data_IF_085678631025
#
_entry.id   IF_085678631025
#
_cell.length_a   1.000
_cell.length_b   1.000
_cell.length_c   1.000
_cell.angle_alpha   90.00
_cell.angle_beta   90.00
_cell.angle_gamma   90.00
#
_symmetry.space_group_name_H-M   'P 1'
#
loop_
_entity.id
_entity.type
_entity.pdbx_description
1 polymer ?
#
# COMPACT_ATOMS: atom_id res chain seq x y z
N UNK A 1 20.18 89.99 31.02
CA UNK A 1 20.67 90.38 30.01
C UNK A 1 20.32 89.72 28.80
N UNK A 2 19.88 90.09 27.51
CA UNK A 2 19.21 89.57 26.40
C UNK A 2 20.10 89.14 25.05
N UNK A 3 19.58 87.48 24.76
CA UNK A 3 20.00 87.35 23.56
C UNK A 3 18.83 86.47 23.02
N UNK A 4 18.08 87.05 22.09
CA UNK A 4 18.37 87.02 20.12
C UNK A 4 18.42 85.82 19.34
N UNK A 5 17.53 85.56 19.12
CA UNK A 5 17.28 84.76 17.89
C UNK A 5 18.62 84.30 16.85
N UNK A 6 18.52 83.09 16.53
CA UNK A 6 19.76 82.42 15.47
C UNK A 6 18.89 81.09 14.96
N UNK A 7 19.15 81.23 13.64
CA UNK A 7 18.16 80.64 12.99
C UNK A 7 18.44 79.09 12.59
N UNK A 8 17.50 78.99 11.56
CA UNK A 8 17.53 77.14 11.04
C UNK A 8 18.89 76.34 9.89
N UNK A 9 19.31 75.40 10.16
CA UNK A 9 19.62 74.86 8.94
C UNK A 9 19.71 73.34 9.09
N UNK A 10 19.07 72.76 8.18
CA UNK A 10 18.38 71.75 8.13
C UNK A 10 19.36 70.88 8.08
N UNK A 11 19.81 69.65 8.68
CA UNK A 11 19.93 68.41 8.30
C UNK A 11 19.10 67.79 7.81
N UNK A 12 19.59 67.09 6.42
CA UNK A 12 19.06 65.99 5.92
C UNK A 12 19.63 64.75 6.77
N UNK A 13 18.44 64.34 7.47
CA UNK A 13 18.97 62.90 8.20
C UNK A 13 19.08 61.68 6.89
N UNK A 14 20.27 61.38 6.48
CA UNK A 14 20.37 60.04 6.13
C UNK A 14 20.05 59.04 6.99
N UNK A 15 18.89 58.26 6.68
CA UNK A 15 18.63 57.15 7.56
C UNK A 15 20.06 55.98 6.83
N UNK A 16 20.54 55.70 7.19
CA UNK A 16 21.51 54.63 6.68
C UNK A 16 19.84 53.34 7.20
N UNK A 17 19.93 52.88 6.09
CA UNK A 17 18.66 51.77 6.33
C UNK A 17 20.26 50.27 6.21
N UNK A 18 20.11 50.10 7.39
CA UNK A 18 21.13 49.01 7.48
C UNK A 18 20.08 47.78 7.14
N UNK A 19 20.24 47.14 5.90
CA UNK A 19 19.80 46.27 5.35
C UNK A 19 20.45 45.04 5.84
N UNK A 20 20.02 44.74 6.95
CA UNK A 20 20.15 42.91 7.94
C UNK A 20 19.77 42.20 6.52
N UNK A 21 20.85 42.14 5.62
CA UNK A 21 21.10 40.63 4.69
C UNK A 21 20.68 39.36 5.51
N UNK A 22 19.43 38.96 5.54
CA UNK A 22 18.90 37.73 6.56
C UNK A 22 20.02 36.62 5.63
N UNK A 23 20.78 35.99 5.91
CA UNK A 23 21.44 34.74 5.73
C UNK A 23 20.68 34.42 4.37
N UNK A 24 21.39 34.32 3.49
CA UNK A 24 20.31 33.65 2.29
C UNK A 24 20.54 31.94 2.64
N UNK A 25 19.67 31.44 3.09
CA UNK A 25 19.12 30.08 3.61
C UNK A 25 19.69 29.19 2.18
N UNK A 26 20.96 28.54 1.90
CA UNK A 26 20.95 27.97 0.87
C UNK A 26 20.21 26.87 0.22
N UNK A 27 19.50 27.60 -1.05
CA UNK A 27 18.45 26.37 -1.25
C UNK A 27 19.38 24.83 -1.48
N UNK A 28 18.32 23.70 -0.64
CA UNK A 28 18.40 22.30 -0.42
C UNK A 28 19.65 21.47 -1.74
N UNK A 29 20.31 20.94 -1.60
CA UNK A 29 21.43 20.81 -3.01
C UNK A 29 20.34 19.69 -3.62
N UNK A 30 19.70 19.80 -4.89
CA UNK A 30 19.19 18.73 -5.95
C UNK A 30 20.51 18.18 -6.81
N UNK A 31 20.95 17.07 -6.98
CA UNK A 31 21.84 16.92 -7.90
C UNK A 31 21.24 16.86 -9.37
N UNK A 32 19.90 16.69 -9.90
CA UNK A 32 19.52 15.92 -10.99
C UNK A 32 18.65 16.83 -11.50
N UNK A 33 17.90 17.70 -10.15
CA UNK A 33 17.32 18.95 -10.58
C UNK A 33 15.85 18.11 -10.98
N UNK A 34 14.97 17.48 -9.96
CA UNK A 34 14.15 17.03 -10.44
C UNK A 34 12.82 17.47 -9.43
N UNK A 35 13.57 18.51 -8.64
CA UNK A 35 12.65 18.96 -7.38
C UNK A 35 12.76 18.44 -6.44
N UNK A 36 13.19 17.58 -5.85
CA UNK A 36 13.43 16.53 -4.84
C UNK A 36 15.10 17.17 -4.26
N UNK A 37 15.14 17.64 -2.81
CA UNK A 37 16.62 17.81 -2.31
C UNK A 37 17.04 16.25 -2.19
N UNK A 38 18.62 16.38 -2.52
CA UNK A 38 19.39 15.15 -2.23
C UNK A 38 18.82 14.54 -0.85
N UNK A 39 18.99 15.33 0.38
CA UNK A 39 18.52 14.76 1.67
C UNK A 39 17.41 13.87 1.54
N UNK A 40 16.47 14.41 1.23
CA UNK A 40 14.89 13.85 0.88
C UNK A 40 15.28 12.74 0.53
N UNK A 41 15.56 12.88 -0.75
CA UNK A 41 15.52 11.46 -1.70
C UNK A 41 16.99 10.43 -0.81
N UNK A 42 17.66 10.83 -0.14
CA UNK A 42 19.02 9.73 0.42
C UNK A 42 17.34 9.67 1.62
N UNK A 43 16.85 10.30 2.35
CA UNK A 43 16.10 10.03 3.61
C UNK A 43 15.00 8.58 3.15
N UNK A 44 14.37 8.86 1.69
CA UNK A 44 13.23 7.99 1.31
C UNK A 44 14.27 6.89 0.69
N UNK A 45 15.57 6.45 0.60
CA UNK A 45 15.81 5.66 -0.32
C UNK A 45 15.64 5.89 -1.74
N UNK A 46 15.54 7.04 -2.46
CA UNK A 46 15.43 7.38 -3.31
C UNK A 46 16.77 7.87 -4.40
N UNK A 47 17.16 7.92 -5.34
CA UNK A 47 18.87 7.99 -6.35
C UNK A 47 18.88 9.40 -6.65
N UNK A 48 19.34 10.64 -5.78
CA UNK A 48 19.42 12.00 -5.95
C UNK A 48 20.40 12.25 -7.26
N UNK A 49 20.46 11.33 -7.82
CA UNK A 49 21.36 11.16 -9.45
C UNK A 49 20.63 10.91 -10.49
N UNK A 50 19.07 11.05 -10.50
CA UNK A 50 18.19 10.19 -11.42
C UNK A 50 16.91 10.41 -11.28
N UNK A 51 16.50 11.53 -11.85
CA UNK A 51 15.02 12.12 -11.97
C UNK A 51 14.04 11.10 -12.59
N UNK A 52 14.13 10.08 -12.82
CA UNK A 52 13.06 9.20 -13.25
C UNK A 52 12.38 8.18 -12.24
N UNK A 53 12.79 8.84 -10.76
CA UNK A 53 12.33 7.94 -9.61
C UNK A 53 11.30 8.83 -9.10
N UNK A 54 11.79 10.50 -9.16
CA UNK A 54 10.29 11.63 -8.67
C UNK A 54 9.40 11.42 -9.28
N UNK A 55 8.82 10.85 -10.93
CA UNK A 55 7.96 10.32 -11.45
C UNK A 55 7.32 9.22 -11.45
N UNK A 56 8.08 8.37 -10.52
CA UNK A 56 7.67 7.04 -10.37
C UNK A 56 6.62 6.97 -9.02
N UNK A 57 5.94 6.77 -8.44
CA UNK A 57 5.03 6.03 -7.27
C UNK A 57 6.17 4.84 -6.67
N UNK A 58 6.22 4.38 -5.38
CA UNK A 58 6.93 3.64 -4.88
C UNK A 58 6.65 2.83 -3.99
N UNK A 59 5.16 3.10 -3.33
CA UNK A 59 4.38 2.65 -2.78
C UNK A 59 3.59 1.89 -3.11
N UNK A 60 2.93 2.96 -4.72
CA UNK A 60 1.36 1.96 -4.95
C UNK A 60 0.36 2.78 -4.90
N UNK A 61 0.37 4.14 -4.02
CA UNK A 61 -0.92 4.84 -3.86
C UNK A 61 -1.12 5.57 -4.89
N UNK A 62 -0.69 5.51 -6.09
CA UNK A 62 -1.04 6.40 -7.57
C UNK A 62 -0.58 7.95 -7.13
N UNK A 63 0.14 8.47 -6.31
CA UNK A 63 0.78 9.57 -5.63
C UNK A 63 2.77 9.44 -6.22
N UNK A 64 2.99 10.11 -7.11
CA UNK A 64 4.18 10.21 -7.77
C UNK A 64 5.23 11.08 -6.50
N UNK A 65 6.34 10.06 -5.98
CA UNK A 65 7.40 10.74 -5.36
C UNK A 65 7.89 12.44 -5.03
N UNK A 66 7.45 12.82 -6.10
CA UNK A 66 7.96 14.31 -6.15
C UNK A 66 6.82 15.39 -5.44
N UNK A 67 5.37 14.63 -5.79
CA UNK A 67 4.07 15.27 -5.16
C UNK A 67 4.67 14.73 -3.74
N UNK A 68 4.39 13.80 -3.28
CA UNK A 68 4.55 13.62 -1.74
C UNK A 68 5.80 14.71 -1.20
N UNK A 69 6.75 14.75 -1.64
CA UNK A 69 7.78 15.55 -1.11
C UNK A 69 7.19 16.92 -0.92
N UNK A 70 6.64 17.53 -2.10
CA UNK A 70 5.96 18.95 -2.08
C UNK A 70 4.84 18.84 -0.99
N UNK A 71 3.80 17.29 -0.80
CA UNK A 71 2.68 17.59 0.55
C UNK A 71 3.12 17.59 1.87
N UNK A 72 4.06 16.75 1.87
CA UNK A 72 5.06 16.58 2.69
C UNK A 72 4.74 14.91 3.25
N UNK A 73 4.38 14.45 2.62
CA UNK A 73 4.21 13.00 2.71
C UNK A 73 5.67 11.69 2.23
N UNK A 74 5.33 10.42 2.66
CA UNK A 74 6.25 9.58 2.83
C UNK A 74 6.05 8.57 1.56
N UNK A 75 7.21 8.49 0.59
CA UNK A 75 7.37 7.75 -1.07
C UNK A 75 7.32 6.25 -0.52
N UNK A 76 7.18 6.04 0.72
CA UNK A 76 7.50 4.48 0.93
C UNK A 76 5.78 4.05 2.01
N UNK A 77 4.91 5.09 2.23
CA UNK A 77 3.60 4.93 3.04
C UNK A 77 2.62 4.97 1.69
N UNK A 78 1.67 4.43 1.70
CA UNK A 78 0.41 4.45 0.91
C UNK A 78 0.10 5.76 1.66
N UNK A 79 -0.29 5.35 2.84
CA UNK A 79 -0.49 6.09 4.10
C UNK A 79 0.12 6.95 5.16
N UNK A 80 0.39 8.11 4.71
CA UNK A 80 1.61 8.66 5.57
C UNK A 80 1.15 8.85 6.89
N UNK A 81 0.04 9.12 7.12
CA UNK A 81 -0.64 9.91 8.31
C UNK A 81 -1.44 8.77 9.39
N UNK A 82 -1.81 7.82 8.63
CA UNK A 82 -2.40 6.44 9.39
C UNK A 82 -3.31 6.55 9.59
N UNK A 83 -4.53 6.94 8.78
CA UNK A 83 -5.83 7.65 9.18
C UNK A 83 -6.45 6.80 8.15
N UNK A 84 -6.28 5.75 7.69
CA UNK A 84 -7.12 5.10 6.62
C UNK A 84 -7.32 5.61 5.02
N UNK A 85 -6.94 6.62 4.71
CA UNK A 85 -6.99 7.55 3.39
C UNK A 85 -5.39 7.24 3.07
N UNK A 86 -5.03 6.27 1.94
CA UNK A 86 -3.76 6.89 0.55
C UNK A 86 -3.84 8.24 0.40
N UNK A 87 -2.31 8.76 0.32
CA UNK A 87 -1.93 9.73 0.08
C UNK A 87 -2.57 10.58 -1.25
N UNK A 88 -2.86 9.45 -2.16
CA UNK A 88 -2.57 9.44 -3.37
C UNK A 88 -4.51 10.43 -3.68
N UNK A 89 -5.72 9.56 -2.88
CA UNK A 89 -6.79 9.85 -2.63
C UNK A 89 -7.72 11.47 -1.86
N UNK A 90 -6.79 11.73 -1.02
CA UNK A 90 -6.19 12.90 -0.24
C UNK A 90 -6.38 14.13 -1.17
N UNK A 91 -6.24 13.99 -2.44
CA UNK A 91 -6.35 14.80 -3.52
C UNK A 91 -7.29 14.90 -3.76
N UNK A 92 -8.37 14.23 -3.88
CA UNK A 92 -9.74 14.16 -4.18
C UNK A 92 -10.55 14.75 -3.08
N UNK A 93 -10.36 13.86 -2.20
CA UNK A 93 -11.49 14.58 -0.67
C UNK A 93 -10.68 15.63 -0.25
N UNK A 94 -9.53 16.62 -0.33
CA UNK A 94 -9.21 17.60 -0.50
C UNK A 94 -8.67 17.70 1.28
N UNK A 95 -7.78 16.96 1.83
CA UNK A 95 -7.30 16.21 3.07
C UNK A 95 -5.92 16.91 3.13
N UNK A 96 -5.07 16.18 4.02
CA UNK A 96 -3.50 16.27 3.67
C UNK A 96 -3.02 15.25 4.04
N UNK A 97 -1.86 15.02 3.70
CA UNK A 97 -0.74 13.46 3.42
C UNK A 97 -0.15 13.66 4.65
N UNK A 98 -0.28 14.42 5.54
CA UNK A 98 0.85 14.64 7.09
C UNK A 98 -0.35 14.90 7.97
N UNK A 99 -1.62 15.53 8.03
CA UNK A 99 -2.59 15.32 9.35
C UNK A 99 -4.06 14.60 9.13
N UNK A 100 -3.95 13.52 9.47
CA UNK A 100 -4.93 12.17 10.19
C UNK A 100 -6.32 12.80 10.26
N UNK A 101 -6.30 14.31 10.43
CA UNK A 101 -7.55 14.43 10.45
C UNK A 101 -7.26 16.31 10.66
N UNK A 102 -7.80 16.39 9.09
CA UNK A 102 -7.43 17.92 8.51
C UNK A 102 -8.10 18.83 9.28
N UNK A 103 -9.15 18.61 9.19
CA UNK A 103 -10.68 19.53 9.85
C UNK A 103 -10.41 20.00 11.24
N UNK A 104 -10.00 19.09 11.92
CA UNK A 104 -10.00 18.98 13.13
C UNK A 104 -11.38 18.71 14.04
N UNK A 105 -12.30 17.75 13.70
CA UNK A 105 -13.40 17.22 14.14
C UNK A 105 -13.24 16.49 15.08
N UNK A 106 -12.31 15.68 15.23
CA UNK A 106 -12.14 14.50 16.09
C UNK A 106 -12.60 13.01 15.12
N UNK A 107 -12.81 12.82 13.69
CA UNK A 107 -13.20 12.29 12.41
C UNK A 107 -11.68 12.16 11.58
N UNK A 108 -11.22 11.09 11.84
CA UNK A 108 -9.83 10.68 10.74
C UNK A 108 -10.26 10.98 9.31
N UNK A 109 -9.20 11.89 8.41
CA UNK A 109 -10.03 11.94 7.23
C UNK A 109 -10.15 10.37 6.48
N UNK A 110 -9.67 9.79 6.20
CA UNK A 110 -10.62 7.98 5.78
C UNK A 110 -11.97 8.09 6.87
N UNK A 111 -12.42 8.18 7.34
CA UNK A 111 -13.17 7.39 8.38
C UNK A 111 -14.63 8.88 7.85
N UNK A 112 -14.01 9.98 6.85
CA UNK A 112 -14.95 11.14 6.63
C UNK A 112 -15.82 10.77 5.54
N UNK A 113 -16.95 11.24 5.39
CA UNK A 113 -17.97 11.24 3.93
C UNK A 113 -17.70 12.55 3.81
N UNK A 114 -16.85 12.65 2.71
CA UNK A 114 -17.03 14.12 1.90
C UNK A 114 -17.83 14.34 1.15
N UNK A 115 -18.25 12.99 0.74
CA UNK A 115 -19.12 13.58 -0.82
C UNK A 115 -20.67 13.35 -0.64
N UNK A 116 -21.02 12.33 0.95
CA UNK A 116 -22.34 12.40 1.28
C UNK A 116 -23.10 11.54 0.75
N UNK A 117 -22.30 10.87 0.70
CA UNK A 117 -23.23 9.31 0.42
C UNK A 117 -23.79 8.17 0.89
N UNK A 118 -22.70 8.00 1.82
CA UNK A 118 -22.84 7.06 2.77
C UNK A 118 -21.83 5.85 3.11
N UNK A 119 -20.68 6.47 1.87
CA UNK A 119 -19.66 5.48 2.17
C UNK A 119 -18.79 6.38 2.69
N UNK A 120 -17.51 5.77 3.50
CA UNK A 120 -16.30 6.36 4.26
C UNK A 120 -15.34 6.77 3.05
N UNK A 121 -14.63 8.05 3.26
CA UNK A 121 -13.42 8.60 2.15
C UNK A 121 -12.72 7.22 2.01
N UNK A 122 -12.00 6.13 2.86
CA UNK A 122 -11.06 4.99 2.68
C UNK A 122 -12.16 4.14 1.76
N UNK A 123 -12.96 3.39 1.88
CA UNK A 123 -13.76 2.75 1.49
C UNK A 123 -14.58 3.01 -0.34
N UNK A 124 -13.92 4.08 -0.74
CA UNK A 124 -14.54 4.93 -1.78
C UNK A 124 -13.88 4.58 -2.95
N UNK A 125 -12.49 4.39 -3.24
CA UNK A 125 -11.55 3.56 -3.94
C UNK A 125 -12.61 1.75 -4.14
N UNK A 126 -12.49 1.24 -3.42
CA UNK A 126 -13.30 -0.26 -3.52
C UNK A 126 -14.78 -0.18 -3.92
N UNK A 127 -15.19 0.78 -3.70
CA UNK A 127 -16.47 0.48 -3.81
C UNK A 127 -16.54 1.09 -5.69
N UNK A 128 -15.26 1.49 -6.29
CA UNK A 128 -15.51 1.63 -7.88
C UNK A 128 -14.48 0.86 -8.54
N UNK A 129 -13.41 -0.22 -7.61
CA UNK A 129 -12.37 -1.28 -8.29
C UNK A 129 -13.25 -1.82 -9.01
N UNK A 130 -12.11 -3.19 -9.46
CA UNK A 130 -12.47 -4.34 -10.61
C UNK A 130 -12.49 -5.67 -9.49
N UNK A 131 -12.39 -6.08 -8.74
CA UNK A 131 -12.29 -6.86 -7.87
C UNK A 131 -10.54 -7.61 -8.60
N UNK A 132 -9.87 -6.79 -7.88
CA UNK A 132 -8.32 -6.34 -8.58
C UNK A 132 -7.68 -7.39 -7.60
N UNK A 133 -7.63 -7.72 -6.57
CA UNK A 133 -6.46 -8.01 -5.60
C UNK A 133 -6.22 -6.57 -5.09
N UNK A 134 -6.49 -6.45 -3.70
CA UNK A 134 -6.07 -5.46 -2.84
C UNK A 134 -4.65 -5.74 -2.83
N UNK A 135 -4.19 -4.40 -3.66
CA UNK A 135 -2.40 -3.91 -3.82
C UNK A 135 -1.94 -3.17 -2.37
N UNK A 136 -2.43 -3.24 -1.00
CA UNK A 136 -2.20 -2.36 -0.02
C UNK A 136 -2.27 -3.01 0.71
N UNK A 137 -2.48 -4.74 0.67
CA UNK A 137 -1.78 -5.20 2.31
C UNK A 137 -0.42 -5.70 1.85
N UNK A 138 0.16 -4.85 3.26
CA UNK A 138 1.21 -5.33 3.40
C UNK A 138 1.93 -6.78 3.88
N UNK A 139 1.24 -7.21 5.25
CA UNK A 139 1.41 -8.29 5.69
C UNK A 139 1.05 -9.92 5.13
N UNK A 140 -0.12 -9.41 4.38
CA UNK A 140 -0.71 -10.62 3.58
C UNK A 140 -1.54 -10.93 4.26
N UNK A 141 -2.59 -10.59 5.21
CA UNK A 141 -3.52 -11.68 5.95
C UNK A 141 -5.12 -11.26 5.09
N UNK A 142 -5.15 -10.65 4.06
CA UNK A 142 -6.64 -10.53 3.58
C UNK A 142 -7.38 -9.38 4.65
N UNK A 143 -6.49 -8.49 5.20
CA UNK A 143 -7.50 -7.25 5.37
C UNK A 143 -6.67 -5.94 4.92
N UNK A 144 -7.02 -5.02 3.75
CA UNK A 144 -6.78 -3.80 3.58
C UNK A 144 -6.00 -3.29 4.56
N UNK A 145 -4.85 -1.91 4.35
CA UNK A 145 -4.06 -1.63 5.19
C UNK A 145 -4.68 -0.16 6.00
N UNK A 146 -5.84 0.07 5.01
CA UNK A 146 -6.89 1.48 5.37
C UNK A 146 -7.66 0.39 6.44
N UNK A 147 -8.37 -0.59 6.24
CA UNK A 147 -9.36 -0.95 7.00
C UNK A 147 -8.91 -1.78 8.49
N UNK A 148 -7.57 -2.03 8.79
CA UNK A 148 -6.74 -2.19 9.83
C UNK A 148 -6.92 -1.03 11.22
N UNK A 149 -7.53 0.14 10.78
CA UNK A 149 -7.83 1.11 11.61
C UNK A 149 -9.16 0.93 12.42
N UNK A 150 -9.87 0.51 11.43
CA UNK A 150 -11.13 0.28 12.28
C UNK A 150 -11.54 -1.11 12.39
N UNK A 151 -10.77 -1.75 12.15
CA UNK A 151 -10.76 -3.50 12.82
C UNK A 151 -9.35 -3.68 14.11
N UNK A 152 -9.05 -2.32 14.36
CA UNK A 152 -8.14 -2.21 15.65
C UNK A 152 -7.13 -2.90 15.39
N UNK A 153 -7.01 -3.13 14.42
CA UNK A 153 -5.77 -4.37 14.23
C UNK A 153 -3.99 -3.20 13.96
N UNK A 154 -3.53 -4.04 13.19
CA UNK A 154 -2.16 -2.83 13.03
C UNK A 154 -1.27 -3.30 12.29
N UNK A 155 -1.60 -2.28 11.06
CA UNK A 155 -0.47 -2.25 9.87
C UNK A 155 0.72 -3.43 9.84
N UNK A 156 0.96 -3.99 9.14
CA UNK A 156 2.07 -4.63 8.87
C UNK A 156 2.51 -5.63 10.22
N UNK A 157 1.51 -5.84 10.64
CA UNK A 157 1.09 -7.33 11.79
C UNK A 157 0.20 -8.06 11.51
N UNK A 158 0.73 -9.31 10.25
CA UNK A 158 -0.48 -10.07 10.47
C UNK A 158 -1.39 -11.14 11.52
N UNK A 159 -0.52 -10.86 12.91
CA UNK A 159 -1.47 -11.60 14.01
C UNK A 159 -1.35 -10.53 15.03
N UNK A 160 -2.05 -9.48 15.22
CA UNK A 160 -1.72 -8.03 15.94
C UNK A 160 -1.94 -8.47 17.60
N UNK A 161 -2.74 -9.35 17.69
CA UNK A 161 -2.98 -9.95 19.36
C UNK A 161 -2.22 -11.32 19.46
N UNK A 162 -1.03 -11.67 18.77
CA UNK A 162 -0.33 -13.11 18.70
C UNK A 162 -0.84 -14.36 19.32
N UNK A 163 -2.25 -14.45 19.25
CA UNK A 163 -3.10 -15.39 19.54
C UNK A 163 -2.55 -17.20 18.73
N UNK A 164 -2.36 -16.29 17.60
CA UNK A 164 -1.88 -17.87 16.59
C UNK A 164 -3.15 -17.55 15.29
N UNK A 165 -3.94 -16.68 15.62
CA UNK A 165 -4.83 -16.60 14.33
C UNK A 165 -4.49 -15.61 13.04
N UNK A 166 -4.32 -15.18 11.98
CA UNK A 166 -4.13 -13.96 11.35
C UNK A 166 -5.27 -13.25 11.32
N UNK A 167 -5.19 -11.98 11.40
CA UNK A 167 -6.41 -10.79 12.18
C UNK A 167 -7.16 -11.02 11.01
N UNK A 168 -7.07 -10.45 9.22
CA UNK A 168 -7.91 -11.21 8.36
C UNK A 168 -8.98 -12.60 8.37
N UNK A 169 -8.61 -13.46 9.25
CA UNK A 169 -9.10 -14.60 9.48
C UNK A 169 -10.02 -14.80 10.70
N UNK A 170 -9.73 -13.54 11.69
CA UNK A 170 -10.22 -12.99 12.72
C UNK A 170 -12.12 -12.95 12.77
N UNK A 171 -12.49 -13.21 13.98
CA UNK A 171 -13.99 -12.60 13.93
C UNK A 171 -13.89 -12.00 15.23
N UNK A 172 -13.63 -10.31 15.17
CA UNK A 172 -13.45 -9.96 16.53
C UNK A 172 -14.50 -9.46 16.78
N UNK A 173 -15.64 -9.02 15.77
CA UNK A 173 -17.23 -8.63 16.58
C UNK A 173 -18.19 -9.55 17.04
N UNK A 174 -17.15 -11.03 16.92
CA UNK A 174 -18.36 -12.32 16.57
C UNK A 174 -19.89 -11.89 16.32
N UNK A 175 -20.12 -11.47 14.80
CA UNK A 175 -20.82 -11.42 13.94
C UNK A 175 -21.39 -12.67 13.13
N UNK A 176 -20.09 -13.33 12.90
CA UNK A 176 -19.83 -14.91 12.02
C UNK A 176 -19.19 -14.73 10.95
N UNK A 177 -18.85 -13.21 10.41
CA UNK A 177 -18.10 -12.99 9.46
C UNK A 177 -16.42 -12.89 9.60
N UNK A 178 -15.04 -12.90 8.96
CA UNK A 178 -14.05 -12.99 9.31
C UNK A 178 -13.75 -11.39 9.02
N UNK A 179 -12.79 -10.61 9.65
CA UNK A 179 -12.44 -9.58 9.61
C UNK A 179 -12.22 -8.85 7.75
N UNK A 180 -11.72 -9.91 7.18
CA UNK A 180 -11.04 -9.99 5.92
C UNK A 180 -13.06 -9.71 4.84
N UNK A 181 -13.93 -9.68 5.70
CA UNK A 181 -15.14 -9.76 4.68
C UNK A 181 -16.42 -8.61 5.47
N UNK A 182 -15.41 -7.60 6.37
CA UNK A 182 -16.03 -6.61 6.90
C UNK A 182 -16.26 -5.60 6.30
N UNK A 183 -15.51 -4.86 5.42
CA UNK A 183 -15.55 -3.96 4.41
C UNK A 183 -16.59 -4.12 3.04
N UNK A 184 -17.09 -5.48 2.86
CA UNK A 184 -18.03 -5.88 2.07
C UNK A 184 -18.99 -5.01 2.27
N UNK A 185 -19.47 -3.72 1.86
CA UNK A 185 -20.49 -3.26 1.30
C UNK A 185 -21.35 -3.85 0.21
N UNK A 186 -22.99 -4.02 0.64
CA UNK A 186 -23.43 -4.83 -0.12
C UNK A 186 -23.95 -3.85 -1.70
N UNK A 187 -22.79 -3.08 -2.20
CA UNK A 187 -23.12 -2.34 -3.48
C UNK A 187 -21.74 -2.95 -4.05
N UNK A 188 -20.93 -3.26 -3.72
CA UNK A 188 -19.75 -3.57 -4.48
C UNK A 188 -20.15 -4.60 -5.68
N UNK A 189 -19.18 -4.57 -6.37
CA UNK A 189 -19.52 -5.64 -7.59
C UNK A 189 -18.70 -7.18 -7.41
N UNK A 190 -18.41 -7.74 -6.21
CA UNK A 190 -17.85 -8.88 -6.24
C UNK A 190 -18.12 -9.60 -5.03
N UNK A 191 -19.35 -8.84 -4.23
CA UNK A 191 -20.02 -9.71 -3.37
C UNK A 191 -20.88 -10.84 -3.60
N UNK A 192 -21.01 -11.14 -5.44
CA UNK A 192 -21.53 -12.10 -5.98
C UNK A 192 -20.76 -13.69 -5.69
N UNK A 193 -21.29 -14.69 -4.98
CA UNK A 193 -20.68 -16.13 -5.40
C UNK A 193 -21.03 -16.72 -7.10
N UNK A 194 -20.00 -16.22 -7.68
CA UNK A 194 -20.08 -16.29 -9.11
C UNK A 194 -20.45 -17.54 -9.16
N UNK A 195 -19.41 -18.54 -8.72
CA UNK A 195 -19.39 -20.23 -8.76
C UNK A 195 -19.99 -21.08 -7.83
N UNK A 196 -20.71 -20.57 -7.20
CA UNK A 196 -22.04 -21.16 -5.95
C UNK A 196 -21.59 -21.85 -5.29
N UNK A 197 -19.78 -21.88 -4.86
CA UNK A 197 -19.36 -22.21 -3.67
C UNK A 197 -19.67 -22.25 -2.38
N UNK A 198 -20.55 -20.79 -1.86
CA UNK A 198 -21.04 -20.57 -0.69
C UNK A 198 -19.97 -19.43 -0.15
N UNK A 199 -18.82 -19.60 -0.75
CA UNK A 199 -18.07 -17.92 -0.57
C UNK A 199 -18.10 -17.00 -1.30
N UNK A 200 -17.88 -15.57 -1.33
CA UNK A 200 -18.02 -14.94 -2.23
C UNK A 200 -16.91 -14.43 -2.98
N UNK A 201 -17.11 -14.01 -4.15
CA UNK A 201 -15.89 -13.56 -5.52
C UNK A 201 -14.56 -13.31 -4.66
N UNK A 202 -14.73 -12.65 -3.65
CA UNK A 202 -13.95 -11.40 -2.94
C UNK A 202 -12.65 -12.52 -2.23
N UNK A 203 -13.61 -13.44 -1.13
CA UNK A 203 -13.25 -14.24 -0.79
C UNK A 203 -12.16 -15.58 -1.35
N UNK A 204 -11.66 -15.18 -2.35
CA UNK A 204 -10.95 -15.75 -3.46
C UNK A 204 -9.52 -15.86 -4.07
N UNK A 205 -8.65 -15.68 -2.96
CA UNK A 205 -7.21 -15.98 -3.28
C UNK A 205 -7.44 -17.38 -4.27
N UNK A 206 -7.98 -17.59 -5.36
CA UNK A 206 -8.87 -18.75 -5.21
C UNK A 206 -7.97 -20.07 -5.34
N UNK A 207 -8.50 -20.77 -4.38
CA UNK A 207 -8.09 -22.11 -4.29
C UNK A 207 -8.58 -23.20 -6.10
N UNK A 208 -8.00 -22.94 -6.92
CA UNK A 208 -8.72 -23.08 -8.20
C UNK A 208 -9.05 -25.02 -8.34
N UNK A 209 -8.42 -25.73 -7.65
CA UNK A 209 -8.92 -26.87 -6.88
C UNK A 209 -8.31 -27.65 -6.43
N UNK A 210 -8.80 -28.97 -6.32
CA UNK A 210 -7.66 -30.11 -6.11
C UNK A 210 -6.61 -30.85 -7.08
N UNK A 211 -5.13 -30.89 -7.57
CA UNK A 211 -4.99 -31.83 -8.19
C UNK A 211 -5.21 -33.16 -7.95
N UNK A 212 -5.83 -33.50 -9.32
CA UNK A 212 -6.22 -34.52 -9.81
C UNK A 212 -5.21 -35.53 -10.09
N UNK A 213 -4.11 -34.78 -10.99
CA UNK A 213 -3.66 -35.00 -11.38
C UNK A 213 -2.44 -34.52 -12.16
N UNK A 214 -1.16 -35.10 -12.80
CA UNK A 214 0.10 -34.41 -13.05
C UNK A 214 0.76 -35.75 -13.77
N UNK A 215 1.11 -35.44 -15.56
CA UNK A 215 1.84 -36.10 -16.21
C UNK A 215 2.88 -35.52 -16.61
N UNK A 216 4.72 -36.33 -16.23
CA UNK A 216 5.67 -35.99 -16.58
C UNK A 216 6.23 -35.84 -17.93
N UNK A 217 5.50 -36.59 -18.35
CA UNK A 217 5.98 -36.93 -19.91
C UNK A 217 5.25 -35.63 -20.77
N UNK A 218 4.47 -35.40 -20.65
CA UNK A 218 3.21 -34.06 -21.50
C UNK A 218 3.46 -32.63 -20.53
N UNK A 219 3.41 -32.86 -19.34
CA UNK A 219 3.53 -31.45 -18.56
C UNK A 219 1.82 -31.02 -18.46
N UNK A 220 0.94 -32.07 -18.43
CA UNK A 220 -0.24 -32.00 -18.23
C UNK A 220 -0.54 -31.97 -16.54
N UNK A 221 -1.43 -30.76 -15.88
CA UNK A 221 -2.28 -31.10 -14.62
C UNK A 221 -2.99 -31.04 -15.18
N UNK A 222 -4.34 -31.74 -14.12
CA UNK A 222 -5.49 -32.17 -13.89
C UNK A 222 -6.15 -31.59 -12.83
N UNK A 223 -6.91 -30.34 -12.81
CA UNK A 223 -7.63 -29.90 -11.31
C UNK A 223 -9.00 -30.50 -11.71
N UNK A 224 -9.22 -30.69 -10.52
CA UNK A 224 -10.70 -30.97 -10.32
C UNK A 224 -10.98 -29.42 -9.05
N UNK A 225 -11.66 -28.65 -10.17
CA UNK A 225 -12.32 -27.45 -9.45
C UNK A 225 -13.19 -27.01 -8.09
N UNK A 226 -13.14 -26.46 -7.46
CA UNK A 226 -14.00 -26.33 -6.50
C UNK A 226 -15.76 -26.23 -6.90
N UNK A 227 -15.75 -26.21 -8.10
CA UNK A 227 -16.95 -26.52 -8.78
C UNK A 227 -17.35 -27.65 -9.12
N UNK A 228 -16.23 -28.57 -9.25
CA UNK A 228 -16.77 -30.06 -9.13
C UNK A 228 -15.85 -30.42 -10.98
N UNK A 229 -15.90 -28.83 -11.62
CA UNK A 229 -15.11 -29.51 -12.98
C UNK A 229 -13.84 -29.61 -12.87
N UNK A 230 -13.54 -30.59 -14.30
CA UNK A 230 -11.96 -31.03 -14.67
C UNK A 230 -11.27 -29.76 -15.56
N UNK A 231 -10.54 -29.03 -15.02
CA UNK A 231 -9.62 -28.27 -15.59
C UNK A 231 -8.61 -29.02 -16.06
N UNK A 232 -7.97 -29.01 -17.20
CA UNK A 232 -6.29 -29.40 -17.85
C UNK A 232 -5.91 -28.26 -18.30
N UNK A 233 -4.53 -28.00 -18.14
CA UNK A 233 -3.02 -27.43 -18.22
C UNK A 233 -2.11 -27.77 -18.91
N UNK A 234 -1.49 -27.08 -19.24
CA UNK A 234 -0.01 -27.65 -19.49
C UNK A 234 1.01 -26.64 -19.09
N UNK A 235 1.69 -27.47 -17.75
CA UNK A 235 2.77 -26.88 -17.00
C UNK A 235 4.13 -26.51 -17.70
N UNK A 236 4.36 -24.88 -17.55
CA UNK A 236 5.14 -24.66 -18.33
C UNK A 236 6.57 -24.00 -17.09
N UNK A 237 7.48 -23.49 -17.69
CA UNK A 237 8.57 -22.49 -17.19
C UNK A 237 8.01 -21.65 -16.19
N UNK A 238 6.99 -21.07 -16.78
CA UNK A 238 6.13 -19.57 -16.62
C UNK A 238 5.04 -20.00 -15.56
N UNK A 239 4.85 -21.04 -15.53
CA UNK A 239 3.29 -21.62 -14.68
C UNK A 239 4.04 -21.89 -13.20
N UNK A 240 3.37 -20.59 -12.46
CA UNK A 240 3.43 -20.68 -10.77
C UNK A 240 1.99 -21.49 -10.21
N UNK A 241 2.56 -21.84 -9.15
CA UNK A 241 1.53 -22.62 -8.14
C UNK A 241 1.89 -23.02 -7.01
N UNK A 242 0.75 -22.01 -6.51
CA UNK A 242 0.46 -22.09 -5.40
C UNK A 242 0.08 -23.56 -4.19
N UNK A 243 0.39 -23.59 -2.98
CA UNK A 243 -0.44 -24.81 -2.44
C UNK A 243 -0.22 -23.98 -0.83
N UNK A 244 -1.92 -24.45 -0.54
CA UNK A 244 -1.99 -24.05 1.10
C UNK A 244 -1.06 -25.16 1.84
N UNK A 245 -0.70 -24.74 2.66
CA UNK A 245 0.70 -25.71 3.34
C UNK A 245 -0.18 -26.11 4.81
N UNK A 246 -1.30 -27.10 4.50
CA UNK A 246 -1.05 -28.01 5.59
C UNK A 246 -0.55 -28.77 6.58
N UNK A 247 -0.14 -27.75 7.16
CA UNK A 247 0.51 -28.38 8.53
C UNK A 247 -0.24 -29.08 9.21
N UNK A 248 -0.33 -30.49 9.27
CA UNK A 248 -0.61 -31.72 10.11
C UNK A 248 -0.65 -32.85 10.09
N UNK A 249 0.63 -33.54 9.72
CA UNK A 249 0.82 -35.31 9.43
C UNK A 249 1.50 -35.63 10.37
N UNK A 250 2.42 -35.84 11.73
CA UNK A 250 3.45 -36.26 12.44
C UNK A 250 3.23 -37.77 12.16
N UNK A 251 4.37 -38.58 11.78
CA UNK A 251 5.13 -39.88 11.54
C UNK A 251 3.79 -41.09 10.50
N UNK A 252 4.75 -41.63 9.74
CA UNK A 252 4.89 -43.25 10.27
C UNK A 252 6.32 -43.31 8.86
N UNK A 253 7.81 -43.76 9.09
CA UNK A 253 8.30 -43.60 8.44
C UNK A 253 8.27 -45.19 6.51
N UNK A 254 9.10 -43.89 5.71
CA UNK A 254 9.70 -45.36 4.77
C UNK A 254 10.43 -44.15 3.82
N UNK A 255 11.99 -44.37 4.14
CA UNK A 255 12.80 -44.81 3.05
C UNK A 255 13.19 -43.75 2.25
N UNK A 256 13.48 -42.53 2.28
CA UNK A 256 14.76 -41.93 1.55
C UNK A 256 16.07 -42.49 1.06
N UNK A 257 15.77 -43.09 0.07
CA UNK A 257 17.00 -43.49 -0.61
C UNK A 257 16.39 -43.93 -2.33
N UNK A 258 16.80 -43.08 -3.20
CA UNK A 258 18.21 -42.74 -3.67
C UNK A 258 18.12 -41.52 -5.08
N UNK A 259 18.94 -40.55 -4.63
CA UNK A 259 19.09 -39.88 -5.81
C UNK A 259 20.65 -40.67 -6.98
N UNK A 260 20.69 -40.70 -7.65
CA UNK A 260 21.59 -41.09 -8.72
C UNK A 260 21.80 -39.47 -9.57
N UNK A 261 22.39 -38.95 -9.30
CA UNK A 261 23.18 -38.10 -10.30
C UNK A 261 23.41 -38.02 -11.63
N UNK A 262 22.53 -36.46 -12.57
CA UNK A 262 22.82 -36.10 -13.50
C UNK A 262 24.32 -36.68 -14.59
N UNK A 263 24.08 -37.49 -15.66
CA UNK A 263 25.49 -37.48 -16.29
C UNK A 263 25.32 -36.21 -17.47
N UNK A 264 25.88 -35.44 -17.47
CA UNK A 264 26.81 -34.63 -18.47
C UNK A 264 26.26 -34.05 -19.43
N UNK A 265 25.88 -32.74 -20.05
CA UNK A 265 25.92 -32.46 -21.42
C UNK A 265 26.55 -32.73 -22.34
N UNK A 266 26.74 -33.46 -23.22
CA UNK A 266 27.16 -33.81 -24.84
C UNK A 266 26.51 -33.02 -26.12
N UNK A 267 27.01 -31.94 -26.36
CA UNK A 267 26.99 -31.32 -27.60
C UNK A 267 27.63 -32.35 -28.46
N UNK A 268 26.87 -32.33 -29.69
CA UNK A 268 27.38 -32.20 -30.82
C UNK A 268 26.11 -31.51 -31.63
N UNK A 269 27.33 -31.03 -33.02
CA UNK A 269 26.70 -30.12 -34.12
C UNK A 269 25.58 -30.47 -35.24
#
# INVERSE_FOLDING_TARGET
>A
MRILRITATSLLAVAASSAFAMPAQAAPKDSDHDGMPNSWEIKHKLNPRSKADARKDLDGDRLPNVLEYRLGGNPRDEDTDNDGQDDGDERNTRTRVDKADTDGDHILDGDEDCDHDGVANEDEDDATERCAKDDDDVDRDFVADEDENDLGLRVGDRDTDADGVPDGSEDRDRDGRANEDEDDSGHDACDGDRDHDGKRDEDEADRLGTVESFEMGTGALVVVTTTGSRLSAKVTDDTEIEFEDGHDAEEEGADVSVLPQAPESRSWS
#
